data_IF_145164120209
#
_entry.id   IF_145164120209
#
_cell.length_a   1.000
_cell.length_b   1.000
_cell.length_c   1.000
_cell.angle_alpha   90.00
_cell.angle_beta   90.00
_cell.angle_gamma   90.00
#
_symmetry.space_group_name_H-M   'P 1'
#
loop_
_entity.id
_entity.type
_entity.pdbx_description
1 polymer ?
#
# COMPACT_ATOMS: atom_id res chain seq x y z
N UNK A 1 3.62 -6.79 -0.85
CA UNK A 1 2.34 -7.36 -0.20
C UNK A 1 1.60 -6.74 0.62
N UNK A 2 2.13 -6.67 1.86
CA UNK A 2 1.81 -6.03 3.46
C UNK A 2 1.30 -4.61 3.50
N UNK A 3 1.92 -4.07 2.68
CA UNK A 3 1.88 -2.22 2.36
C UNK A 3 0.12 -1.96 1.55
N UNK A 4 0.68 -2.94 0.44
CA UNK A 4 -1.21 -2.96 -0.34
C UNK A 4 -2.13 -2.97 0.19
N UNK A 5 -2.20 -4.11 1.31
CA UNK A 5 -2.94 -4.84 1.58
C UNK A 5 -3.54 -3.72 2.94
N UNK A 6 -2.50 -3.27 3.01
CA UNK A 6 -3.21 -1.91 4.41
C UNK A 6 -3.29 -1.06 3.86
N UNK A 7 -4.14 -0.39 2.32
CA UNK A 7 -4.74 0.78 2.42
C UNK A 7 -5.67 -0.42 1.55
N UNK A 8 -5.50 -0.39 -0.14
CA UNK A 8 -6.59 -0.92 -0.84
C UNK A 8 -6.82 -2.36 -0.50
N UNK A 9 -6.70 -3.47 0.55
CA UNK A 9 -7.08 -4.47 0.67
C UNK A 9 -7.86 -5.13 1.84
N UNK A 10 -8.78 -6.08 1.77
CA UNK A 10 -9.37 -6.76 2.60
C UNK A 10 -9.47 -7.82 3.27
N UNK A 11 -9.32 -8.38 4.58
CA UNK A 11 -9.46 -9.77 4.69
C UNK A 11 -10.78 -10.15 5.55
N UNK A 12 -11.38 -10.55 4.91
CA UNK A 12 -12.83 -11.65 5.24
C UNK A 12 -12.67 -12.73 6.04
N UNK A 13 -13.45 -12.92 7.00
CA UNK A 13 -13.21 -14.05 7.59
C UNK A 13 -14.44 -15.07 7.62
N UNK A 14 -14.40 -16.28 7.43
CA UNK A 14 -15.21 -17.17 7.17
C UNK A 14 -14.97 -18.42 7.99
N UNK A 15 -15.73 -19.14 8.53
CA UNK A 15 -16.20 -20.77 9.57
C UNK A 15 -14.63 -20.98 9.08
N UNK A 16 -14.62 -21.76 7.94
CA UNK A 16 -13.09 -22.27 7.72
C UNK A 16 -11.88 -22.07 7.08
N UNK A 17 -12.07 -20.51 6.54
CA UNK A 17 -11.01 -19.81 5.69
C UNK A 17 -11.50 -18.40 6.13
N UNK A 18 -10.20 -17.85 5.58
CA UNK A 18 -10.31 -16.38 5.47
C UNK A 18 -10.56 -16.31 3.59
N UNK A 19 -10.71 -14.67 3.34
CA UNK A 19 -10.32 -14.61 2.28
C UNK A 19 -9.93 -13.00 1.83
N UNK A 20 -8.77 -13.08 0.99
CA UNK A 20 -7.76 -11.81 1.11
C UNK A 20 -8.12 -11.14 -0.58
N UNK A 21 -8.97 -9.87 -0.41
CA UNK A 21 -9.58 -8.97 -1.34
C UNK A 21 -8.62 -7.72 -1.49
N UNK A 22 -7.90 -7.83 -2.69
CA UNK A 22 -7.36 -6.54 -3.11
C UNK A 22 -8.51 -6.19 -4.67
N UNK A 23 -8.50 -4.78 -4.15
CA UNK A 23 -9.09 -3.91 -5.13
C UNK A 23 -8.70 -2.95 -6.02
N UNK A 24 -8.41 -2.88 -7.38
CA UNK A 24 -7.58 -2.32 -7.91
C UNK A 24 -8.24 -1.63 -9.16
N UNK A 25 -7.79 0.00 -9.59
CA UNK A 25 -8.77 0.32 -10.91
C UNK A 25 -8.42 -0.97 -12.07
N UNK A 26 -9.46 -0.94 -12.81
CA UNK A 26 -9.50 -1.70 -14.02
C UNK A 26 -8.44 -1.60 -15.13
N UNK A 27 -8.61 -0.12 -15.35
CA UNK A 27 -7.49 0.78 -15.93
C UNK A 27 -5.68 0.18 -16.08
N UNK A 28 -5.14 -0.37 -14.55
CA UNK A 28 -3.55 -0.01 -13.92
C UNK A 28 -3.59 -1.54 -14.12
N UNK A 29 -3.62 -2.27 -15.55
CA UNK A 29 -3.71 -3.33 -15.73
C UNK A 29 -2.08 -3.84 -14.91
N UNK A 30 -0.80 -3.20 -15.23
CA UNK A 30 -0.18 -3.66 -14.55
C UNK A 30 -0.01 -3.53 -12.90
N UNK A 31 -0.56 -2.43 -12.34
CA UNK A 31 -0.60 -2.82 -10.88
C UNK A 31 -1.12 -3.94 -10.50
N UNK A 32 -2.05 -4.42 -11.61
CA UNK A 32 -3.08 -6.20 -11.07
C UNK A 32 -2.34 -6.92 -11.49
N UNK A 33 -1.82 -7.07 -12.43
CA UNK A 33 -0.76 -8.25 -12.74
C UNK A 33 0.07 -8.76 -11.77
N UNK A 34 0.93 -7.27 -11.25
CA UNK A 34 1.98 -7.03 -10.15
C UNK A 34 1.50 -8.11 -9.00
N UNK A 35 0.19 -7.45 -8.37
CA UNK A 35 -0.40 -8.29 -7.12
C UNK A 35 -0.76 -9.32 -7.51
N UNK A 36 -1.61 -10.02 -8.73
CA UNK A 36 -2.21 -11.22 -8.73
C UNK A 36 -0.70 -12.04 -8.90
N UNK A 37 0.41 -12.12 -9.35
CA UNK A 37 1.65 -12.55 -9.32
C UNK A 37 2.22 -12.73 -7.65
N UNK A 38 2.39 -11.59 -7.15
CA UNK A 38 2.80 -11.56 -5.58
C UNK A 38 1.86 -12.30 -4.92
N UNK A 39 0.31 -12.55 -4.62
CA UNK A 39 -0.11 -13.24 -4.23
C UNK A 39 0.04 -14.31 -4.46
N UNK A 40 0.02 -14.84 -5.85
CA UNK A 40 0.18 -16.40 -6.33
C UNK A 40 1.52 -16.88 -5.51
N UNK A 41 2.57 -15.67 -5.83
CA UNK A 41 4.23 -16.25 -5.05
C UNK A 41 3.73 -16.29 -3.41
N UNK A 42 3.41 -15.71 -2.76
CA UNK A 42 3.14 -15.74 -1.60
C UNK A 42 2.52 -17.54 -1.01
N UNK A 43 1.23 -17.09 -1.64
CA UNK A 43 0.51 -18.05 -1.28
C UNK A 43 0.48 -19.37 -2.08
N UNK A 44 1.33 -19.51 -3.29
CA UNK A 44 1.78 -20.89 -3.64
C UNK A 44 0.13 -21.88 -4.50
N UNK A 45 -0.76 -20.26 -4.96
CA UNK A 45 -2.12 -20.59 -5.44
C UNK A 45 -3.01 -19.40 -6.39
N UNK A 46 -2.92 -19.62 -7.32
CA UNK A 46 -3.38 -18.75 -8.38
C UNK A 46 -4.21 -18.19 -8.06
N UNK A 47 -4.37 -16.19 -7.40
CA UNK A 47 -5.90 -15.72 -7.46
C UNK A 47 -7.02 -15.83 -8.38
N UNK A 48 -7.73 -15.48 -7.73
CA UNK A 48 -9.22 -15.24 -8.79
C UNK A 48 -9.18 -13.91 -9.08
N UNK A 49 -8.90 -13.21 -10.31
CA UNK A 49 -9.02 -12.03 -10.90
C UNK A 49 -10.52 -11.69 -11.35
N UNK A 50 -11.19 -10.83 -11.16
CA UNK A 50 -12.82 -10.72 -11.58
C UNK A 50 -12.77 -9.22 -11.86
N UNK A 51 -13.63 -8.41 -13.00
CA UNK A 51 -14.13 -7.49 -13.02
C UNK A 51 -15.19 -7.05 -12.62
N UNK A 52 -15.34 -6.58 -11.61
CA UNK A 52 -16.87 -5.86 -10.70
C UNK A 52 -17.61 -5.33 -12.02
N UNK A 53 -18.83 -5.76 -11.88
CA UNK A 53 -19.81 -5.07 -13.28
C UNK A 53 -20.19 -4.04 -12.72
N UNK A 54 -20.64 -3.06 -14.07
CA UNK A 54 -20.96 -1.50 -13.79
C UNK A 54 -19.60 -0.66 -13.06
N UNK A 55 -18.44 -1.35 -13.09
CA UNK A 55 -17.54 0.29 -11.99
C UNK A 55 -16.22 -0.39 -12.58
N UNK A 56 -15.46 0.79 -12.43
CA UNK A 56 -13.65 0.28 -12.80
C UNK A 56 -12.99 -0.08 -11.72
N UNK A 57 -13.41 -1.32 -11.66
CA UNK A 57 -12.82 -2.52 -10.34
C UNK A 57 -12.04 -3.53 -10.59
N UNK A 58 -11.51 -3.74 -10.06
CA UNK A 58 -10.88 -5.46 -10.69
C UNK A 58 -10.58 -6.11 -9.07
N UNK A 59 -11.04 -6.84 -8.96
CA UNK A 59 -10.62 -7.59 -7.36
C UNK A 59 -9.69 -8.80 -7.39
N UNK A 60 -8.24 -8.70 -6.84
CA UNK A 60 -7.77 -9.91 -6.76
C UNK A 60 -8.32 -10.81 -5.17
N UNK A 61 -8.76 -12.06 -5.16
CA UNK A 61 -8.81 -12.87 -4.45
C UNK A 61 -8.17 -13.78 -4.58
N UNK A 62 -8.16 -14.23 -2.99
CA UNK A 62 -8.09 -15.82 -2.44
C UNK A 62 -8.17 -16.31 -0.99
N UNK A 63 -8.90 -17.56 -1.23
CA UNK A 63 -9.41 -18.06 -0.13
C UNK A 63 -8.29 -19.00 0.48
N UNK A 64 -7.37 -18.90 1.81
CA UNK A 64 -6.74 -19.91 2.30
C UNK A 64 -7.27 -19.55 3.63
N UNK A 65 -6.57 -20.63 4.72
CA UNK A 65 -6.24 -20.28 5.83
C UNK A 65 -5.13 -19.90 6.25
N UNK A 66 -5.75 -18.51 7.56
CA UNK A 66 -4.40 -17.74 8.02
C UNK A 66 -3.95 -17.00 7.72
N UNK A 67 -4.96 -16.31 6.70
CA UNK A 67 -3.95 -15.15 5.95
C UNK A 67 -3.86 -13.95 6.77
N UNK A 68 -4.49 -13.18 7.71
CA UNK A 68 -4.42 -12.19 8.81
C UNK A 68 -3.14 -12.99 9.95
N UNK A 69 -3.22 -13.68 9.99
CA UNK A 69 -1.77 -14.20 10.69
C UNK A 69 -0.79 -14.66 9.67
N UNK A 70 -0.15 -14.71 8.78
CA UNK A 70 0.76 -15.31 7.45
C UNK A 70 1.22 -13.94 7.26
N UNK A 71 0.29 -12.49 7.13
CA UNK A 71 0.16 -10.79 6.68
C UNK A 71 0.37 -10.33 7.93
N UNK A 72 0.39 -10.80 9.54
CA UNK A 72 0.39 -9.91 10.53
C UNK A 72 -0.24 -8.98 10.31
N UNK A 73 -1.79 -9.26 10.02
CA UNK A 73 -2.67 -7.97 9.53
C UNK A 73 -3.90 -8.01 10.52
N UNK A 74 -4.54 -7.31 10.93
CA UNK A 74 -5.89 -7.87 11.82
C UNK A 74 -6.59 -7.59 11.37
N UNK A 75 -7.47 -8.27 11.19
CA UNK A 75 -9.20 -8.37 10.82
C UNK A 75 -10.10 -7.58 11.23
N UNK A 76 -11.05 -7.02 9.73
CA UNK A 76 -11.64 -6.07 10.98
C UNK A 76 -11.65 -4.79 10.09
N UNK A 77 -12.36 -3.64 11.01
CA UNK A 77 -12.42 -2.29 10.18
C UNK A 77 -11.09 -1.80 10.75
N UNK A 78 -10.57 -1.14 9.50
CA UNK A 78 -8.97 -0.58 9.85
C UNK A 78 -8.76 0.90 10.55
N UNK A 79 -10.46 1.76 9.99
CA UNK A 79 -10.29 2.85 10.80
C UNK A 79 -10.01 3.20 12.05
N UNK A 80 -10.28 2.34 13.12
CA UNK A 80 -9.74 2.42 14.06
C UNK A 80 -8.78 1.32 15.03
N UNK A 81 -8.28 0.51 13.83
CA UNK A 81 -7.19 -0.51 14.07
C UNK A 81 -6.12 0.18 14.74
N UNK A 82 -4.59 -0.37 15.90
CA UNK A 82 -4.00 0.50 16.07
C UNK A 82 -2.55 -0.55 14.86
N UNK A 83 -2.11 -0.24 14.26
CA UNK A 83 -1.31 -1.08 12.65
C UNK A 83 -0.27 -0.32 13.19
N UNK A 84 0.58 -1.50 13.37
CA UNK A 84 1.96 -1.75 13.88
C UNK A 84 3.20 -2.13 12.83
N UNK A 85 4.03 -1.84 12.41
CA UNK A 85 4.84 -2.37 11.31
C UNK A 85 5.66 -3.73 11.90
N UNK A 86 5.28 -4.87 11.15
CA UNK A 86 6.30 -5.75 11.76
C UNK A 86 7.84 -5.30 12.21
N UNK A 87 8.04 -5.97 12.83
CA UNK A 87 9.62 -5.72 13.19
C UNK A 87 10.72 -6.62 12.18
N UNK A 88 10.53 -7.63 11.65
CA UNK A 88 11.16 -7.67 10.39
C UNK A 88 11.36 -6.92 9.39
N UNK A 89 10.44 -6.55 9.24
CA UNK A 89 10.62 -4.78 8.16
C UNK A 89 11.33 -4.06 8.61
N UNK A 90 11.57 -3.76 10.09
CA UNK A 90 12.10 -2.99 10.36
C UNK A 90 13.71 -2.95 10.34
N UNK A 91 14.01 -4.01 10.44
CA UNK A 91 15.36 -4.40 10.13
C UNK A 91 16.57 -4.53 8.71
N UNK A 92 15.38 -4.28 7.83
CA UNK A 92 16.28 -4.00 6.83
C UNK A 92 15.40 -2.71 5.88
N UNK A 93 16.53 -2.13 5.28
CA UNK A 93 16.22 -0.64 4.29
C UNK A 93 15.35 -1.17 3.23
N UNK A 94 16.03 -1.80 2.62
CA UNK A 94 14.83 -2.69 1.51
C UNK A 94 13.66 -3.12 1.41
N UNK A 95 13.11 -3.97 3.19
CA UNK A 95 11.59 -4.07 3.47
C UNK A 95 11.06 -2.96 3.92
N UNK A 96 11.33 -2.27 4.58
CA UNK A 96 10.91 -0.43 4.62
C UNK A 96 10.67 0.25 3.64
N UNK A 97 11.53 -0.12 2.06
CA UNK A 97 11.23 0.78 0.88
C UNK A 97 9.80 0.19 0.04
N UNK A 98 9.94 -1.39 0.19
CA UNK A 98 9.14 -1.96 -0.35
C UNK A 98 7.56 -2.07 0.41
N UNK A 99 7.69 -1.77 1.78
CA UNK A 99 6.88 -1.14 2.37
C UNK A 99 5.78 -0.26 2.28
N UNK A 100 6.29 1.02 1.92
CA UNK A 100 5.74 1.62 1.92
C UNK A 100 5.63 2.00 0.41
N UNK A 101 6.19 1.36 -0.75
CA UNK A 101 5.50 1.20 -1.84
C UNK A 101 4.43 0.67 -2.19
N UNK A 102 4.26 -0.43 -1.19
CA UNK A 102 2.94 -1.07 -1.36
C UNK A 102 1.73 -0.12 -0.63
N UNK A 103 2.23 1.06 0.43
CA UNK A 103 1.13 1.71 0.90
C UNK A 103 1.17 3.11 -0.17
N UNK A 104 2.21 3.48 -0.52
CA UNK A 104 1.96 4.51 -1.75
C UNK A 104 0.97 4.29 -2.96
N UNK A 105 1.41 2.75 -3.29
CA UNK A 105 0.45 2.41 -4.55
C UNK A 105 -0.68 1.85 -4.75
N UNK A 106 -1.50 1.81 -3.06
CA UNK A 106 -2.36 2.05 -2.41
C UNK A 106 -3.24 3.21 -2.42
N UNK A 107 -2.76 4.16 -1.66
CA UNK A 107 -3.25 5.24 -0.84
C UNK A 107 -2.11 6.69 -1.30
N UNK A 108 -0.99 6.70 -2.45
CA UNK A 108 -0.53 7.60 -2.75
C UNK A 108 -0.82 8.66 -4.35
N UNK A 109 -0.90 9.60 -4.07
CA UNK A 109 -0.65 10.40 -5.54
C UNK A 109 0.00 11.06 -5.19
N UNK A 110 0.40 11.97 -6.74
CA UNK A 110 1.39 13.02 -6.76
C UNK A 110 0.90 13.89 -7.69
N UNK A 111 1.05 15.18 -7.34
CA UNK A 111 0.44 16.58 -7.58
C UNK A 111 1.88 17.01 -8.62
N UNK A 112 1.94 17.57 -9.52
CA UNK A 112 2.78 18.08 -10.25
C UNK A 112 2.65 19.31 -11.45
N UNK A 113 2.77 20.30 -10.98
CA UNK A 113 2.15 22.39 -11.47
C UNK A 113 3.77 22.59 -11.86
N UNK A 114 4.27 22.56 -13.21
CA UNK A 114 4.89 22.53 -13.65
C UNK A 114 5.54 24.22 -13.91
N UNK A 115 4.29 25.13 -13.97
CA UNK A 115 4.24 26.83 -14.39
C UNK A 115 4.51 27.06 -12.70
N UNK A 116 4.56 26.71 -12.08
CA UNK A 116 4.82 26.84 -10.24
C UNK A 116 6.12 26.29 -9.89
N UNK A 117 6.57 25.28 -10.75
CA UNK A 117 7.74 23.99 -10.39
C UNK A 117 6.97 23.41 -8.47
N UNK A 118 5.84 23.03 -8.75
CA UNK A 118 5.34 22.39 -7.53
C UNK A 118 5.35 20.72 -7.76
N UNK A 119 6.17 19.92 -7.14
CA UNK A 119 6.27 18.93 -6.94
C UNK A 119 5.86 18.26 -5.52
N UNK A 120 4.81 17.15 -5.79
CA UNK A 120 4.30 16.71 -4.56
C UNK A 120 4.10 15.35 -4.48
N UNK A 121 4.63 14.39 -3.41
CA UNK A 121 4.00 13.00 -3.27
C UNK A 121 3.63 13.17 -1.60
N UNK A 122 2.23 12.26 -2.14
CA UNK A 122 1.22 12.79 -0.98
C UNK A 122 0.78 11.31 -0.75
N UNK A 123 0.51 11.04 0.43
CA UNK A 123 0.40 9.87 0.82
C UNK A 123 -1.51 10.49 1.97
N UNK A 124 -2.05 9.92 1.77
CA UNK A 124 -3.31 10.57 2.36
C UNK A 124 -4.31 8.92 2.83
N UNK A 125 -5.07 9.25 4.38
CA UNK A 125 -5.43 7.87 4.81
C UNK A 125 -6.19 8.50 6.05
N UNK A 126 -7.29 7.97 6.96
CA UNK A 126 -7.52 8.45 8.00
C UNK A 126 -7.60 7.39 9.50
N UNK A 127 -5.92 6.44 8.90
CA UNK A 127 -5.95 5.94 10.19
C UNK A 127 -4.48 6.51 10.49
N UNK A 128 -4.78 7.14 11.55
CA UNK A 128 -3.64 7.69 12.46
C UNK A 128 -2.36 6.96 12.29
N UNK A 129 -2.29 6.02 13.47
CA UNK A 129 -1.46 4.93 13.20
C UNK A 129 -0.82 4.32 12.08
N UNK A 130 -1.52 4.21 11.31
CA UNK A 130 -1.00 4.40 9.34
C UNK A 130 -0.15 5.61 8.91
N UNK A 131 -0.61 6.80 9.47
CA UNK A 131 -0.12 7.81 9.24
C UNK A 131 1.31 8.02 9.74
N UNK A 132 1.30 8.20 11.00
CA UNK A 132 2.65 7.83 11.89
C UNK A 132 3.57 6.89 11.41
N UNK A 133 2.90 5.80 11.10
CA UNK A 133 4.33 4.60 10.56
C UNK A 133 4.88 5.39 9.57
N UNK A 134 4.07 5.87 7.95
CA UNK A 134 4.62 6.24 6.95
C UNK A 134 5.53 8.04 7.21
N UNK A 135 4.90 8.53 8.07
CA UNK A 135 5.82 9.76 8.60
C UNK A 135 7.13 9.33 9.19
N UNK A 136 7.37 8.55 10.15
CA UNK A 136 8.95 7.81 10.29
C UNK A 136 9.25 7.22 9.62
N UNK A 137 8.71 6.24 8.95
CA UNK A 137 9.74 5.52 8.33
C UNK A 137 10.11 6.13 6.74
N UNK A 138 9.49 7.63 6.53
CA UNK A 138 10.51 8.73 5.10
C UNK A 138 11.17 9.00 6.62
N UNK A 139 11.43 9.25 7.65
CA UNK A 139 12.30 10.29 8.40
C UNK A 139 13.37 9.32 8.40
N UNK A 140 13.02 7.82 8.84
CA UNK A 140 14.36 7.07 8.63
C UNK A 140 15.11 6.65 6.94
N UNK A 141 14.34 7.02 6.28
CA UNK A 141 15.03 6.78 5.21
C UNK A 141 15.43 8.30 4.87
N UNK A 142 15.80 9.28 5.11
CA UNK A 142 16.46 10.44 5.29
C UNK A 142 15.49 11.74 4.36
N UNK A 143 14.43 11.54 4.44
CA UNK A 143 13.07 12.35 3.90
C UNK A 143 12.51 13.44 4.89
N UNK A 144 12.10 14.56 5.01
CA UNK A 144 11.64 15.92 5.47
C UNK A 144 10.21 15.63 4.92
N UNK A 145 9.25 14.56 5.40
CA UNK A 145 8.02 14.81 5.09
C UNK A 145 7.23 15.92 6.25
N UNK A 146 6.30 16.16 5.85
CA UNK A 146 5.50 17.64 6.06
C UNK A 146 4.13 16.68 6.22
N UNK A 147 3.62 16.71 7.53
CA UNK A 147 2.11 15.98 7.99
C UNK A 147 1.13 17.37 8.74
N UNK A 148 0.23 16.34 8.30
CA UNK A 148 -1.19 17.13 8.14
C UNK A 148 -2.32 16.50 8.59
N UNK A 149 -3.51 16.59 9.15
CA UNK A 149 -4.66 15.56 9.56
C UNK A 149 -4.97 14.72 9.04
N UNK A 150 -4.69 14.48 7.39
CA UNK A 150 -5.00 13.03 7.34
C UNK A 150 -3.89 13.20 5.85
N UNK A 151 -2.43 13.56 6.14
CA UNK A 151 -1.83 13.65 4.59
C UNK A 151 -0.33 13.55 4.85
N UNK A 152 0.21 12.83 4.71
CA UNK A 152 1.80 12.62 4.71
C UNK A 152 2.12 13.56 3.23
N UNK A 153 2.91 14.46 2.71
CA UNK A 153 3.29 14.63 1.85
C UNK A 153 5.04 15.00 1.85
N UNK A 154 5.68 14.84 0.88
CA UNK A 154 6.86 15.24 0.40
C UNK A 154 7.01 16.35 -0.73
N UNK A 155 7.32 18.03 -0.71
CA UNK A 155 7.27 19.28 -1.25
C UNK A 155 8.39 19.61 -1.97
N UNK A 156 9.62 19.03 -1.40
CA UNK A 156 11.36 19.81 -1.70
C UNK A 156 11.33 18.75 -2.87
N UNK A 157 11.30 19.44 -4.22
CA UNK A 157 11.85 19.27 -5.66
C UNK A 157 12.62 17.94 -5.46
N UNK A 158 13.57 17.88 -4.78
CA UNK A 158 14.75 16.92 -5.17
C UNK A 158 14.31 15.85 -4.40
N UNK A 159 13.58 15.97 -3.29
CA UNK A 159 13.37 14.78 -2.50
C UNK A 159 11.93 14.06 -2.83
N UNK A 160 11.39 14.97 -3.60
CA UNK A 160 10.93 14.36 -4.72
C UNK A 160 10.68 13.39 -5.79
N UNK A 161 11.96 13.92 -6.31
CA UNK A 161 12.37 12.89 -7.82
C UNK A 161 13.06 11.44 -6.37
N UNK A 162 13.98 11.79 -5.87
CA UNK A 162 14.66 10.22 -5.02
C UNK A 162 13.07 9.73 -3.89
N UNK A 163 12.53 10.01 -3.94
CA UNK A 163 11.05 9.43 -3.86
C UNK A 163 11.03 8.60 -4.29
N UNK A 164 10.18 9.10 -5.48
CA UNK A 164 9.70 8.43 -6.61
C UNK A 164 10.74 7.46 -6.98
N UNK A 165 11.94 7.57 -7.16
CA UNK A 165 12.63 6.77 -7.67
C UNK A 165 12.67 5.46 -6.84
N UNK A 166 13.10 5.85 -5.24
CA UNK A 166 13.52 4.74 -4.45
C UNK A 166 12.51 4.14 -3.83
N UNK A 167 10.95 4.21 -4.22
CA UNK A 167 9.89 3.37 -4.05
C UNK A 167 9.59 3.03 -5.26
N UNK A 168 9.81 3.67 -6.60
CA UNK A 168 9.70 3.11 -8.03
C UNK A 168 8.12 3.23 -7.82
N UNK A 169 7.54 4.36 -7.51
CA UNK A 169 6.30 4.61 -7.41
C UNK A 169 5.47 4.75 -8.82
N UNK A 170 4.68 3.78 -9.07
CA UNK A 170 3.70 3.33 -10.59
C UNK A 170 4.97 2.92 -11.55
N UNK A 171 6.13 2.35 -11.03
CA UNK A 171 6.96 1.91 -12.05
C UNK A 171 6.61 0.45 -12.03
N UNK A 172 6.06 -0.56 -12.88
CA UNK A 172 5.48 -1.47 -13.37
C UNK A 172 6.69 -1.90 -14.85
#
# INVERSE_FOLDING_TARGET
>A
LIGMVLGDGHIGVFPRSEVLIISCNSKNIDLINRYASLVEKIFEKSPSVSKSNGINCVKIRIYEKHISKRLGIQTGSRKKLKIQVPKWILSNKNYVVRYLRGLYEAEGSTNIHKPTCTYKLIFSNRNESLLNIVFLLLKRLGFHPHRSKDKIQISKREEFFKSIELLQFRKY
#
